data_IF_495102315725
#
_entry.id   IF_495102315725
#
_cell.length_a   1.000
_cell.length_b   1.000
_cell.length_c   1.000
_cell.angle_alpha   90.00
_cell.angle_beta   90.00
_cell.angle_gamma   90.00
#
_symmetry.space_group_name_H-M   'P 1'
#
loop_
_entity.id
_entity.type
_entity.pdbx_description
1 polymer ?
#
# COMPACT_ATOMS: atom_id res chain seq x y z
N UNK A 1 9.28 63.54 0.74
CA UNK A 1 9.23 61.90 1.34
C UNK A 1 8.26 61.08 0.76
N UNK A 2 8.38 60.33 -0.05
CA UNK A 2 7.41 59.20 -0.49
C UNK A 2 7.71 58.13 0.47
N UNK A 3 6.73 57.75 1.63
CA UNK A 3 6.83 56.28 1.99
C UNK A 3 6.19 55.23 0.65
N UNK A 4 7.37 54.67 0.15
CA UNK A 4 7.07 53.65 -0.57
C UNK A 4 6.45 52.43 0.48
N UNK A 5 5.22 52.33 0.15
CA UNK A 5 4.63 51.21 0.43
C UNK A 5 5.33 49.82 0.17
N UNK A 6 6.11 49.78 0.80
CA UNK A 6 6.79 48.08 0.59
C UNK A 6 5.23 46.90 0.66
N UNK A 7 4.37 47.02 -0.68
CA UNK A 7 3.47 45.54 -0.65
C UNK A 7 4.19 44.41 -0.38
N UNK A 8 4.97 44.13 0.49
CA UNK A 8 5.32 42.53 0.67
C UNK A 8 4.15 41.51 0.12
N UNK A 9 4.44 41.11 -1.03
CA UNK A 9 3.50 40.43 -1.14
C UNK A 9 4.26 39.13 -0.85
N UNK A 10 3.28 38.60 0.36
CA UNK A 10 3.83 36.99 0.66
C UNK A 10 3.11 36.01 -0.34
N UNK A 11 3.87 36.14 -1.28
CA UNK A 11 3.19 34.70 -2.00
C UNK A 11 2.81 33.58 -0.96
N UNK A 12 2.00 32.95 -0.36
CA UNK A 12 1.33 32.10 0.10
C UNK A 12 1.33 31.16 -0.72
N UNK A 13 2.82 30.43 -0.45
CA UNK A 13 3.07 29.19 -1.72
C UNK A 13 2.10 28.37 -0.81
N UNK A 14 0.69 27.96 -1.77
CA UNK A 14 -0.21 26.87 -0.88
C UNK A 14 0.33 25.49 -1.44
N UNK A 15 1.66 25.21 -0.47
CA UNK A 15 2.17 23.49 -0.77
C UNK A 15 1.23 22.76 -0.56
N UNK A 16 -0.01 22.30 -1.62
CA UNK A 16 -1.01 21.12 -1.80
C UNK A 16 0.20 20.12 -1.48
N UNK A 17 0.45 20.03 0.12
CA UNK A 17 0.89 18.29 0.30
C UNK A 17 -0.67 17.29 -0.10
N UNK A 18 -0.06 16.77 -1.27
CA UNK A 18 -0.92 15.77 -1.23
C UNK A 18 -1.47 14.61 0.02
N UNK A 19 -2.66 15.26 0.82
CA UNK A 19 -2.30 14.07 1.97
C UNK A 19 -2.44 12.18 1.36
N UNK A 20 -1.30 12.10 2.12
CA UNK A 20 -1.09 11.16 2.12
C UNK A 20 -2.74 10.25 3.14
N UNK A 21 -3.05 9.35 2.54
CA UNK A 21 -4.36 8.45 3.49
C UNK A 21 -3.95 7.34 3.90
N UNK A 22 -4.16 6.68 5.13
CA UNK A 22 -3.82 5.88 5.55
C UNK A 22 -4.96 4.83 5.69
N UNK A 23 -4.50 3.26 5.48
CA UNK A 23 -5.38 2.25 5.48
C UNK A 23 -5.23 1.28 6.00
N UNK A 24 -6.15 0.81 7.39
CA UNK A 24 -5.60 -0.21 7.72
C UNK A 24 -5.69 -1.58 6.96
N UNK A 25 -4.45 -2.59 7.52
CA UNK A 25 -4.98 -4.13 6.96
C UNK A 25 -5.67 -4.85 8.15
N UNK A 26 -6.14 -5.90 7.77
CA UNK A 26 -6.88 -6.52 8.66
C UNK A 26 -6.40 -8.16 8.34
N UNK A 27 -5.43 -8.56 9.84
CA UNK A 27 -4.56 -9.98 9.07
C UNK A 27 -6.10 -10.90 9.37
N UNK A 28 -5.17 -12.52 8.69
CA UNK A 28 -5.92 -13.70 8.69
C UNK A 28 -5.30 -14.10 10.02
N UNK A 29 -6.00 -15.41 10.31
CA UNK A 29 -5.60 -16.22 11.70
C UNK A 29 -3.80 -16.77 11.08
N UNK A 30 -3.45 -16.66 10.28
CA UNK A 30 -2.80 -17.87 9.72
C UNK A 30 -1.23 -16.49 10.18
N UNK A 31 -1.41 -15.14 10.27
CA UNK A 31 -0.57 -14.43 11.08
C UNK A 31 -1.26 -13.46 11.99
N UNK A 32 -1.80 -13.74 12.88
CA UNK A 32 -2.85 -13.28 13.97
C UNK A 32 -1.52 -11.80 14.83
N UNK A 33 -0.52 -11.72 14.83
CA UNK A 33 0.10 -10.71 15.48
C UNK A 33 0.65 -9.76 14.08
N UNK A 34 0.48 -9.84 13.26
CA UNK A 34 0.82 -8.85 12.09
C UNK A 34 -0.24 -7.60 12.44
N UNK A 35 0.02 -6.43 12.48
CA UNK A 35 -0.06 -5.00 12.50
C UNK A 35 -0.23 -4.15 11.02
N UNK A 36 -0.75 -4.21 10.00
CA UNK A 36 -0.22 -3.25 8.93
C UNK A 36 -0.77 -2.55 8.38
N UNK A 37 -0.18 -1.12 7.99
CA UNK A 37 -0.77 -0.33 7.09
C UNK A 37 -0.54 0.35 5.95
N UNK A 38 -1.32 0.66 5.07
CA UNK A 38 -0.94 1.13 3.73
C UNK A 38 -0.76 3.01 3.60
N UNK A 39 0.28 3.92 3.19
CA UNK A 39 -0.21 5.15 3.05
C UNK A 39 -0.37 5.19 1.20
N UNK A 40 -1.55 5.56 0.70
CA UNK A 40 -1.68 5.82 -0.33
C UNK A 40 -1.77 7.35 -0.93
N UNK A 41 -1.32 7.44 -1.76
CA UNK A 41 -1.31 8.65 -1.92
C UNK A 41 -1.20 9.16 -4.30
N UNK A 42 -1.91 10.37 -4.62
CA UNK A 42 -1.05 9.95 -5.90
C UNK A 42 -0.13 11.13 -6.25
N UNK A 43 0.38 10.64 -7.72
CA UNK A 43 1.50 11.25 -8.05
C UNK A 43 0.97 12.08 -8.91
N UNK A 44 2.38 12.71 -9.51
CA UNK A 44 1.99 13.65 -10.65
C UNK A 44 1.14 12.67 -12.15
N UNK A 45 1.10 11.74 -12.32
CA UNK A 45 0.43 11.23 -13.35
C UNK A 45 -0.93 11.11 -13.19
N UNK A 46 -1.18 10.91 -11.45
CA UNK A 46 -2.63 10.95 -11.28
C UNK A 46 -2.39 9.27 -10.98
N UNK A 47 -1.47 8.65 -11.22
CA UNK A 47 -1.19 7.58 -10.57
C UNK A 47 -1.25 7.40 -9.08
N UNK A 48 -1.58 6.02 -8.38
CA UNK A 48 -1.33 5.96 -7.14
C UNK A 48 -0.34 5.20 -6.61
N UNK A 49 -0.25 6.02 -5.35
CA UNK A 49 1.31 5.45 -4.86
C UNK A 49 1.21 4.68 -3.85
N UNK A 50 1.60 3.56 -3.75
CA UNK A 50 1.33 2.79 -2.83
C UNK A 50 2.58 2.43 -1.20
N UNK A 51 2.53 2.57 -0.04
CA UNK A 51 3.66 2.23 0.52
C UNK A 51 3.50 1.61 1.71
N UNK A 52 3.36 0.36 1.57
CA UNK A 52 3.16 -0.81 2.90
C UNK A 52 4.17 -1.31 3.45
N UNK A 53 3.71 -1.10 5.45
CA UNK A 53 4.65 -1.92 6.19
C UNK A 53 3.69 -2.59 7.24
N UNK A 54 4.38 -3.32 7.48
CA UNK A 54 3.71 -4.65 8.07
C UNK A 54 4.58 -4.84 9.63
N UNK A 55 4.25 -4.77 10.61
CA UNK A 55 5.24 -5.67 12.35
C UNK A 55 4.37 -6.69 12.12
N UNK A 56 5.43 -7.49 12.52
CA UNK A 56 4.94 -8.62 13.17
C UNK A 56 4.59 -9.76 12.16
N UNK A 57 4.95 -9.66 11.24
CA UNK A 57 4.93 -10.17 9.86
C UNK A 57 5.62 -11.74 10.02
N UNK A 58 4.98 -12.84 10.08
CA UNK A 58 5.69 -14.20 9.90
C UNK A 58 6.26 -14.17 8.06
N UNK A 59 7.76 -14.61 8.40
CA UNK A 59 8.00 -15.62 6.94
C UNK A 59 7.09 -16.43 6.33
N UNK A 60 6.86 -16.09 4.62
CA UNK A 60 6.05 -16.71 4.50
C UNK A 60 6.54 -18.55 4.58
N UNK A 61 7.68 -19.05 4.87
CA UNK A 61 8.08 -20.17 4.85
C UNK A 61 7.53 -20.67 6.15
N UNK A 62 7.43 -19.47 7.35
CA UNK A 62 6.36 -20.42 8.82
C UNK A 62 5.24 -20.65 8.49
N UNK A 63 4.02 -20.19 7.01
CA UNK A 63 3.16 -20.43 7.17
C UNK A 63 2.89 -22.14 6.80
N UNK A 64 1.68 -22.28 7.47
CA UNK A 64 0.97 -23.56 6.46
C UNK A 64 -0.14 -23.55 5.76
N UNK A 65 -0.04 -24.16 4.61
CA UNK A 65 1.03 -24.52 3.85
C UNK A 65 2.28 -23.62 3.58
N UNK A 66 3.64 -24.00 3.96
CA UNK A 66 4.62 -23.38 3.75
C UNK A 66 4.74 -22.45 2.21
N UNK A 67 4.72 -21.14 2.21
CA UNK A 67 5.19 -20.67 0.94
C UNK A 67 6.73 -20.14 0.64
N UNK A 68 6.92 -19.25 -0.54
CA UNK A 68 8.23 -18.77 -0.54
C UNK A 68 8.29 -17.37 -0.04
N UNK A 69 7.12 -16.41 -0.70
CA UNK A 69 6.96 -15.06 -0.64
C UNK A 69 5.46 -14.77 -0.53
N UNK A 70 5.65 -13.24 -0.44
CA UNK A 70 4.02 -12.76 -0.17
C UNK A 70 4.14 -11.71 -2.09
N UNK A 71 2.57 -11.66 -2.08
CA UNK A 71 2.25 -10.70 -3.28
C UNK A 71 1.29 -9.77 -3.09
N UNK A 72 1.33 -8.28 -3.07
CA UNK A 72 0.71 -7.35 -3.29
C UNK A 72 -0.56 -7.47 -4.46
N UNK A 73 -1.82 -7.93 -3.91
CA UNK A 73 -2.62 -7.29 -4.94
C UNK A 73 -3.26 -6.14 -4.88
N UNK A 74 -4.24 -5.28 -5.84
CA UNK A 74 -4.83 -4.08 -5.93
C UNK A 74 -6.32 -4.91 -6.75
N UNK A 75 -7.10 -4.89 -5.98
CA UNK A 75 -8.71 -5.49 -6.49
C UNK A 75 -9.74 -4.59 -6.52
N UNK A 76 -9.80 -4.05 -7.62
CA UNK A 76 -10.78 -3.20 -7.63
C UNK A 76 -12.65 -3.94 -7.96
N UNK A 77 -13.50 -3.07 -7.10
CA UNK A 77 -14.76 -3.67 -7.00
C UNK A 77 -15.61 -4.21 -8.28
N UNK A 78 -15.24 -3.86 -9.53
CA UNK A 78 -15.57 -4.72 -10.68
C UNK A 78 -15.25 -5.81 -11.12
N UNK A 79 -13.67 -6.06 -9.81
CA UNK A 79 -12.91 -7.56 -10.05
C UNK A 79 -12.24 -7.70 -10.77
N UNK A 80 -11.41 -6.80 -11.31
CA UNK A 80 -10.42 -6.40 -11.74
C UNK A 80 -8.97 -6.58 -10.63
N UNK A 81 -8.12 -7.28 -11.08
CA UNK A 81 -7.31 -7.77 -10.03
C UNK A 81 -5.60 -7.76 -10.80
N UNK A 82 -4.94 -7.17 -9.86
CA UNK A 82 -3.57 -6.25 -10.47
C UNK A 82 -2.62 -7.26 -9.38
N UNK A 83 -1.51 -7.53 -9.82
CA UNK A 83 -0.22 -8.02 -9.20
C UNK A 83 0.47 -6.85 -8.81
N UNK A 84 1.15 -6.03 -8.01
CA UNK A 84 0.94 -4.88 -7.89
C UNK A 84 3.15 -5.29 -7.60
N UNK A 85 3.58 -6.65 -7.40
CA UNK A 85 4.52 -7.22 -6.99
C UNK A 85 4.65 -7.31 -5.83
N UNK A 86 6.22 -8.11 -5.13
CA UNK A 86 6.68 -8.74 -4.06
C UNK A 86 6.86 -7.79 -2.99
N UNK A 87 6.07 -8.44 -2.05
CA UNK A 87 6.40 -7.86 -0.60
C UNK A 87 8.01 -8.57 0.19
N UNK A 88 8.80 -7.56 0.45
CA UNK A 88 9.83 -8.00 1.19
C UNK A 88 9.80 -8.60 2.77
N UNK A 89 9.94 -9.30 3.51
CA UNK A 89 9.93 -9.37 4.86
C UNK A 89 11.42 -9.31 5.38
N UNK A 90 11.74 -8.48 6.31
CA UNK A 90 13.48 -8.31 6.48
C UNK A 90 13.46 -9.07 7.87
N UNK A 91 14.79 -9.41 8.35
CA UNK A 91 15.25 -9.96 9.49
C UNK A 91 14.45 -10.02 10.79
N UNK A 92 13.83 -8.71 11.02
CA UNK A 92 12.98 -8.19 11.98
C UNK A 92 11.14 -8.39 12.26
N UNK A 93 11.17 -8.91 11.14
CA UNK A 93 9.87 -9.09 10.52
C UNK A 93 8.73 -8.43 10.27
N UNK A 94 9.36 -7.40 9.91
CA UNK A 94 8.75 -6.34 9.09
C UNK A 94 8.60 -6.55 7.75
N UNK A 95 7.49 -6.93 7.37
CA UNK A 95 7.14 -6.47 6.06
C UNK A 95 6.95 -5.36 5.51
N UNK A 96 7.58 -4.50 3.93
CA UNK A 96 7.80 -3.72 3.43
C UNK A 96 7.53 -3.98 1.99
N UNK A 97 6.78 -2.94 1.13
CA UNK A 97 6.32 -2.80 -0.06
C UNK A 97 6.11 -1.53 -0.95
N UNK A 98 6.65 -1.07 -1.93
CA UNK A 98 6.32 -0.15 -2.25
C UNK A 98 5.97 -0.23 -3.97
N UNK A 99 4.98 0.49 -4.38
CA UNK A 99 4.32 -0.14 -5.91
C UNK A 99 3.16 1.30 -5.88
N UNK A 100 2.74 0.98 -7.66
CA UNK A 100 2.38 2.55 -7.63
C UNK A 100 0.91 1.58 -8.98
N UNK A 101 0.00 1.87 -9.09
CA UNK A 101 -1.30 1.28 -9.86
C UNK A 101 -2.24 2.80 -10.54
N UNK A 102 -2.40 2.37 -11.60
CA UNK A 102 -3.78 3.67 -12.16
C UNK A 102 -4.82 3.39 -11.24
N UNK A 103 -5.27 2.51 -10.51
CA UNK A 103 -6.36 2.20 -10.31
C UNK A 103 -6.50 3.44 -8.73
N UNK A 104 -8.11 3.80 -8.71
CA UNK A 104 -8.14 4.97 -7.65
C UNK A 104 -9.07 4.41 -6.47
N UNK A 105 -9.79 3.40 -6.64
CA UNK A 105 -10.47 3.07 -6.25
C UNK A 105 -10.89 1.13 -6.05
N UNK A 106 -9.90 1.05 -5.30
CA UNK A 106 -9.58 -0.78 -4.87
C UNK A 106 -9.84 -0.69 -3.40
N UNK A 107 -9.57 -2.44 -3.49
CA UNK A 107 -8.90 -2.67 -1.65
C UNK A 107 -7.55 -3.69 -2.21
N UNK A 108 -6.75 -3.68 -1.28
CA UNK A 108 -5.47 -3.92 -1.09
C UNK A 108 -5.64 -5.57 -0.37
N UNK A 109 -4.51 -6.72 -1.07
CA UNK A 109 -4.82 -8.02 -1.05
C UNK A 109 -3.06 -8.09 -0.90
N UNK A 110 -2.66 -8.77 0.03
CA UNK A 110 -1.54 -9.63 0.17
C UNK A 110 -1.79 -11.47 0.73
N UNK A 111 -0.92 -11.89 -0.73
CA UNK A 111 -1.34 -13.45 -0.47
C UNK A 111 0.08 -13.89 -0.38
N UNK A 112 -0.07 -15.40 0.25
CA UNK A 112 1.03 -16.25 0.02
C UNK A 112 0.94 -17.00 -1.21
N UNK A 113 2.67 -16.76 -1.69
CA UNK A 113 2.55 -18.07 -3.17
C UNK A 113 3.98 -18.45 -3.13
N UNK A 114 4.34 -19.33 -4.28
CA UNK A 114 5.55 -19.36 -4.32
C UNK A 114 6.12 -19.07 -5.98
N UNK A 115 5.87 -18.04 -6.13
CA UNK A 115 6.23 -17.14 -7.26
C UNK A 115 5.61 -15.90 -7.30
N UNK A 116 6.54 -14.84 -7.46
CA UNK A 116 6.23 -13.57 -7.73
C UNK A 116 5.65 -13.19 -8.81
N UNK A 117 5.68 -13.62 -10.00
CA UNK A 117 4.74 -13.31 -11.43
C UNK A 117 3.44 -13.95 -11.66
N UNK A 118 2.77 -14.44 -10.46
CA UNK A 118 1.74 -15.40 -10.63
C UNK A 118 0.34 -14.14 -11.03
N UNK A 119 -0.14 -14.69 -12.15
CA UNK A 119 -1.72 -14.05 -12.49
C UNK A 119 -2.81 -14.02 -11.42
N UNK A 120 -2.99 -15.04 -11.11
CA UNK A 120 -4.15 -14.30 -10.52
C UNK A 120 -3.88 -15.07 -8.20
N UNK A 121 -3.97 -14.19 -7.95
CA UNK A 121 -4.01 -15.00 -5.84
C UNK A 121 -4.79 -15.95 -5.55
N UNK A 122 -3.71 -17.04 -4.84
CA UNK A 122 -4.23 -18.25 -4.10
C UNK A 122 -5.15 -17.63 -3.22
N UNK A 123 -5.41 -18.83 -2.66
CA UNK A 123 -7.19 -18.65 -1.74
C UNK A 123 -5.99 -18.04 -0.46
N UNK A 124 -4.87 -18.55 -0.25
CA UNK A 124 -3.79 -17.87 1.20
C UNK A 124 -3.85 -16.51 0.98
N UNK A 125 -4.93 -16.13 1.76
CA UNK A 125 -5.13 -14.39 1.41
C UNK A 125 -4.22 -13.55 3.52
N UNK A 126 -3.74 -13.35 2.86
CA UNK A 126 -2.89 -12.75 4.43
C UNK A 126 -3.25 -11.91 5.44
N UNK A 127 -3.43 -10.74 4.69
CA UNK A 127 -3.54 -9.37 4.80
C UNK A 127 -4.87 -8.46 4.00
N UNK A 128 -5.73 -7.99 4.49
CA UNK A 128 -6.34 -7.41 3.63
C UNK A 128 -7.28 -6.19 3.84
N UNK A 129 -7.32 -5.13 3.06
CA UNK A 129 -8.35 -4.01 3.23
C UNK A 129 -9.66 -3.74 2.88
N UNK A 130 -10.42 -2.60 3.73
CA UNK A 130 -11.41 -2.78 3.28
C UNK A 130 -11.23 -1.80 1.91
N UNK A 131 -12.42 -1.76 0.80
CA UNK A 131 -12.36 -0.98 -0.35
C UNK A 131 -12.23 0.64 0.03
N UNK A 132 -10.88 1.43 -1.14
CA UNK A 132 -10.72 2.92 -0.15
C UNK A 132 -10.90 3.41 -1.82
N UNK A 133 -11.41 4.54 -1.42
CA UNK A 133 -11.06 5.65 -2.81
C UNK A 133 -9.76 6.40 -2.66
N UNK A 134 -9.02 6.75 -3.29
CA UNK A 134 -7.91 8.10 -3.48
C UNK A 134 -7.97 9.03 -3.98
N UNK A 135 -8.55 10.31 -3.81
CA UNK A 135 -8.63 11.53 -3.82
C UNK A 135 -7.50 12.02 -4.29
#
# INVERSE_FOLDING_TARGET
>A
MGFRDLVLTLALSIFVLGCAQTVAFRGSPDVPAALGEAKVSKDKNGNTVIKIEVDHLAPPQNLAPSKELYVVWAQAPQGRIINLGQMTVGPNRVGKFEGVTPLREFRLVVTAEDLAAVATPSKQEILTTQVFTVD
#
